data_IF_524255168992
#
_entry.id   IF_524255168992
#
_cell.length_a   1.000
_cell.length_b   1.000
_cell.length_c   1.000
_cell.angle_alpha   90.00
_cell.angle_beta   90.00
_cell.angle_gamma   90.00
#
_symmetry.space_group_name_H-M   'P 1'
#
loop_
_entity.id
_entity.type
_entity.pdbx_description
1 polymer ?
#
# COMPACT_ATOMS: atom_id res chain seq x y z
N UNK A 1 -16.64 0.11 41.86
CA UNK A 1 -16.79 -0.61 40.55
C UNK A 1 -15.35 -0.11 39.85
N UNK A 2 -14.22 -1.44 39.30
CA UNK A 2 -13.04 -0.71 38.69
C UNK A 2 -13.56 -0.62 38.01
N UNK A 3 -13.02 0.85 37.27
CA UNK A 3 -12.95 1.55 35.90
C UNK A 3 -11.81 0.11 35.37
N UNK A 4 -12.38 -0.41 34.36
CA UNK A 4 -11.23 -1.43 33.71
C UNK A 4 -10.59 -0.15 32.67
N UNK A 5 -8.88 -0.54 32.90
CA UNK A 5 -8.58 0.37 31.98
C UNK A 5 -8.28 -0.05 30.51
N UNK A 6 -8.66 0.72 29.71
CA UNK A 6 -8.84 0.15 28.37
C UNK A 6 -7.61 -0.10 28.40
N UNK A 7 -7.14 -1.33 27.57
CA UNK A 7 -5.70 -1.47 26.94
C UNK A 7 -5.39 -0.65 25.67
N UNK A 8 -3.86 -0.21 26.19
CA UNK A 8 -3.35 0.34 25.14
C UNK A 8 -3.25 -0.29 24.10
N UNK A 9 -3.69 -0.07 22.73
CA UNK A 9 -3.75 -0.24 21.41
C UNK A 9 -1.94 -0.36 21.06
N UNK A 10 -1.74 -1.73 20.60
CA UNK A 10 -0.57 -2.60 20.19
C UNK A 10 -0.52 -1.53 18.63
N UNK A 11 0.70 -0.71 18.81
CA UNK A 11 1.25 -0.13 17.40
C UNK A 11 1.51 -1.05 16.33
N UNK A 12 1.38 -0.98 15.29
CA UNK A 12 2.16 -1.24 14.14
C UNK A 12 2.53 -0.18 12.94
N UNK A 13 3.41 -0.08 13.00
CA UNK A 13 3.99 0.34 11.74
C UNK A 13 4.07 -0.43 10.50
N UNK A 14 3.24 0.55 8.97
CA UNK A 14 3.76 -0.41 7.70
C UNK A 14 3.97 1.11 6.76
N UNK A 15 5.77 0.95 6.54
CA UNK A 15 6.32 1.86 5.76
C UNK A 15 6.32 1.68 4.27
N UNK A 16 5.59 2.96 3.41
CA UNK A 16 5.43 2.51 1.85
C UNK A 16 3.81 2.41 2.26
N UNK A 17 2.93 2.74 1.18
CA UNK A 17 1.63 2.53 1.07
C UNK A 17 1.49 1.91 -0.58
N UNK A 18 2.14 1.69 -1.07
CA UNK A 18 2.04 1.00 -2.51
C UNK A 18 1.71 -0.59 -2.20
N UNK A 19 1.35 -1.38 -3.32
CA UNK A 19 0.51 -2.39 -3.05
C UNK A 19 0.69 -3.37 -1.99
N UNK A 20 1.90 -3.66 -1.65
CA UNK A 20 2.80 -4.72 -0.71
C UNK A 20 2.63 -3.99 0.38
N UNK A 21 2.61 -2.45 1.05
CA UNK A 21 2.03 -2.10 2.27
C UNK A 21 0.84 -2.26 2.60
N UNK A 22 0.21 -2.10 1.54
CA UNK A 22 -1.45 -1.90 1.87
C UNK A 22 -2.13 -3.28 2.03
N UNK A 23 -1.58 -4.17 0.80
CA UNK A 23 -2.12 -5.47 1.57
C UNK A 23 -1.28 -6.01 2.64
N UNK A 24 0.15 -6.14 3.58
CA UNK A 24 -0.19 -5.93 4.86
C UNK A 24 -0.72 -5.00 5.68
N UNK A 25 -1.29 -4.17 5.14
CA UNK A 25 -2.44 -3.52 6.45
C UNK A 25 -3.67 -3.91 6.35
N UNK A 26 -4.21 -4.69 5.02
CA UNK A 26 -5.82 -5.24 5.16
C UNK A 26 -5.34 -6.61 5.93
N UNK A 27 -3.97 -7.01 5.86
CA UNK A 27 -3.88 -8.90 6.31
C UNK A 27 -4.03 -8.00 7.64
N UNK A 28 -3.38 -7.29 8.60
CA UNK A 28 -3.13 -6.97 9.79
C UNK A 28 -4.32 -6.50 10.37
N UNK A 29 -5.12 -6.02 9.38
CA UNK A 29 -6.50 -5.71 10.39
C UNK A 29 -7.53 -6.97 10.07
N UNK A 30 -7.21 -7.67 9.17
CA UNK A 30 -8.13 -9.10 8.75
C UNK A 30 -7.86 -10.23 10.04
N UNK A 31 -6.38 -10.10 10.58
CA UNK A 31 -6.20 -10.84 11.33
C UNK A 31 -6.21 -10.42 12.73
N UNK A 32 -7.10 -9.23 13.06
CA UNK A 32 -7.22 -8.77 14.35
C UNK A 32 -8.70 -9.39 14.64
N UNK A 33 -9.37 -9.40 13.51
CA UNK A 33 -10.74 -10.13 13.67
C UNK A 33 -11.05 -11.37 14.49
N UNK A 34 -11.87 -11.30 15.46
CA UNK A 34 -12.00 -12.18 17.30
C UNK A 34 -11.31 -11.98 17.29
N UNK A 35 -9.96 -11.38 17.90
CA UNK A 35 -9.27 -11.01 19.47
C UNK A 35 -10.00 -10.40 20.37
N UNK A 36 -11.22 -10.79 20.92
CA UNK A 36 -11.51 -9.82 21.48
C UNK A 36 -10.84 -9.56 22.62
N UNK A 37 -10.60 -7.88 23.10
CA UNK A 37 -10.40 -7.29 24.05
C UNK A 37 -8.88 -6.77 23.52
N UNK A 38 -8.11 -7.20 22.61
CA UNK A 38 -7.02 -6.78 21.56
C UNK A 38 -6.96 -5.10 20.89
N UNK A 39 -6.84 -4.29 20.95
CA UNK A 39 -6.52 -3.30 20.31
C UNK A 39 -5.45 -3.17 19.33
N UNK A 40 -5.47 -2.72 17.96
CA UNK A 40 -4.53 -2.42 17.14
C UNK A 40 -4.91 -1.45 16.63
N UNK A 41 -3.57 -0.55 16.50
CA UNK A 41 -3.25 0.80 15.51
C UNK A 41 -2.38 0.72 14.39
N UNK A 42 -2.85 1.00 13.39
CA UNK A 42 -1.81 0.70 11.73
C UNK A 42 -1.53 2.20 11.74
N UNK A 43 -0.19 2.42 11.78
CA UNK A 43 0.16 3.55 11.44
C UNK A 43 0.72 3.45 10.07
N UNK A 44 0.10 3.55 8.83
CA UNK A 44 0.39 3.94 7.49
C UNK A 44 0.94 4.87 7.43
N UNK A 45 2.73 4.53 6.38
CA UNK A 45 3.39 6.30 6.57
C UNK A 45 3.76 6.27 4.74
N UNK A 46 3.12 6.85 4.20
CA UNK A 46 3.49 6.96 2.99
C UNK A 46 2.93 8.72 2.62
N UNK A 47 4.15 9.60 1.60
CA UNK A 47 3.63 10.46 1.07
C UNK A 47 2.73 10.54 0.07
N UNK A 48 1.88 9.45 -0.19
CA UNK A 48 0.57 9.53 -1.73
C UNK A 48 -0.48 9.90 -0.71
N UNK A 49 -1.67 10.49 -1.24
CA UNK A 49 -2.32 10.85 -0.61
C UNK A 49 -3.60 9.75 -0.53
N UNK A 50 -3.37 8.35 -1.46
CA UNK A 50 -4.54 7.23 -1.13
C UNK A 50 -2.96 5.85 -0.94
N UNK A 51 -3.21 5.11 -0.53
CA UNK A 51 -3.01 4.00 -0.16
C UNK A 51 -3.35 2.92 -2.12
N UNK A 52 -2.15 1.94 -2.07
CA UNK A 52 -2.67 1.14 -3.15
C UNK A 52 -2.10 1.69 -4.45
N UNK A 53 -1.11 3.18 -4.49
CA UNK A 53 -0.57 3.91 -5.41
C UNK A 53 0.93 3.90 -4.96
N UNK A 54 1.44 2.74 -5.49
CA UNK A 54 3.00 2.46 -5.61
C UNK A 54 3.48 2.60 -7.03
N UNK A 55 4.42 2.65 -7.22
CA UNK A 55 4.86 3.36 -9.19
C UNK A 55 4.43 2.25 -10.26
N UNK A 56 3.91 1.04 -9.56
CA UNK A 56 3.59 -0.11 -10.52
C UNK A 56 1.93 0.75 -10.81
N UNK A 57 1.24 1.33 -9.94
CA UNK A 57 -0.09 1.52 -9.90
C UNK A 57 -0.80 2.64 -9.74
N UNK A 58 0.45 3.71 -9.68
CA UNK A 58 -0.04 5.29 -9.85
C UNK A 58 -0.12 6.39 -11.24
N UNK A 59 -0.15 5.38 -12.41
CA UNK A 59 -0.72 5.79 -13.27
C UNK A 59 -1.66 6.16 -13.53
N UNK A 60 -2.28 7.14 -14.31
CA UNK A 60 -3.69 8.04 -14.66
C UNK A 60 -3.31 7.88 -16.16
N UNK A 61 -3.13 7.14 -17.29
CA UNK A 61 -2.77 6.14 -18.43
C UNK A 61 -3.94 5.03 -18.71
N UNK A 62 -5.05 5.12 -19.18
CA UNK A 62 -5.62 4.61 -18.63
C UNK A 62 -5.50 3.00 -19.48
N UNK A 63 -4.31 3.20 -20.94
CA UNK A 63 -3.83 2.40 -21.88
C UNK A 63 -2.73 1.57 -20.62
N UNK A 64 -2.49 1.11 -19.68
CA UNK A 64 -1.37 0.82 -18.63
C UNK A 64 -2.57 -0.41 -17.64
N UNK A 65 -2.63 -1.22 -18.54
CA UNK A 65 -3.04 -2.51 -18.10
C UNK A 65 -2.25 -3.21 -17.16
N UNK A 66 -2.64 -3.98 -16.58
CA UNK A 66 -2.14 -5.33 -15.64
C UNK A 66 -1.88 -6.31 -16.42
N UNK A 67 -0.54 -7.22 -16.31
CA UNK A 67 0.11 -8.01 -17.41
C UNK A 67 -0.56 -9.69 -16.46
N UNK A 68 -1.39 -9.43 -15.75
CA UNK A 68 -1.80 -10.72 -15.16
C UNK A 68 -3.79 -10.33 -15.48
N UNK A 69 -4.41 -11.30 -15.70
CA UNK A 69 -6.17 -11.29 -15.56
C UNK A 69 -6.84 -11.26 -14.62
N UNK A 70 -7.69 -10.42 -14.29
CA UNK A 70 -8.38 -9.91 -13.45
C UNK A 70 -8.69 -11.17 -12.26
N UNK A 71 -9.12 -12.59 -12.85
CA UNK A 71 -9.49 -13.44 -11.25
C UNK A 71 -7.87 -14.02 -10.92
N UNK A 72 -6.74 -13.39 -11.33
CA UNK A 72 -5.18 -13.54 -10.50
C UNK A 72 -4.90 -12.84 -10.02
N UNK A 73 -5.72 -11.61 -9.44
CA UNK A 73 -5.37 -10.50 -9.13
C UNK A 73 -6.11 -10.02 -7.14
N UNK A 74 -6.42 -11.52 -6.52
CA UNK A 74 -7.41 -11.05 -5.80
C UNK A 74 -6.26 -10.51 -4.33
N UNK A 75 -6.50 -9.64 -3.23
CA UNK A 75 -5.82 -9.56 -2.48
C UNK A 75 -6.19 -10.57 -0.94
N UNK A 76 -6.91 -11.57 -1.21
CA UNK A 76 -7.22 -12.79 -0.52
C UNK A 76 -7.33 -13.81 -1.34
N UNK A 77 -5.92 -15.25 -0.74
CA UNK A 77 -6.43 -16.59 -1.58
C UNK A 77 -7.48 -17.22 -1.07
N UNK A 78 -7.82 -16.89 -0.44
CA UNK A 78 -9.44 -17.78 -0.11
C UNK A 78 -10.32 -17.19 -0.70
N UNK A 79 -10.09 -16.20 -1.55
CA UNK A 79 -11.36 -15.44 -2.57
C UNK A 79 -10.95 -15.12 -3.79
N UNK A 80 -10.37 -15.86 -4.66
CA UNK A 80 -9.73 -15.85 -5.71
C UNK A 80 -10.46 -14.81 -6.61
N UNK A 81 -11.95 -14.54 -6.95
CA UNK A 81 -12.76 -14.02 -7.43
C UNK A 81 -12.83 -12.29 -6.78
N UNK A 82 -12.35 -12.13 -5.88
CA UNK A 82 -12.77 -10.82 -5.04
C UNK A 82 -12.36 -9.77 -5.93
N UNK A 83 -11.20 -9.46 -6.37
CA UNK A 83 -10.50 -8.14 -7.14
C UNK A 83 -11.93 -8.01 -8.65
N UNK A 84 -11.97 -9.74 -9.15
CA UNK A 84 -13.43 -9.70 -10.62
C UNK A 84 -14.40 -8.95 -10.04
N UNK A 85 -14.87 -9.49 -8.63
CA UNK A 85 -16.20 -9.12 -8.12
C UNK A 85 -16.34 -7.41 -7.57
N UNK A 86 -14.94 -7.41 -7.59
CA UNK A 86 -15.03 -5.44 -7.37
C UNK A 86 -15.22 -5.18 -8.60
N UNK A 87 -14.18 -4.98 -9.39
CA UNK A 87 -14.56 -4.77 -10.72
C UNK A 87 -16.14 -4.59 -11.32
N UNK A 88 -16.44 -6.25 -11.62
CA UNK A 88 -18.21 -6.15 -11.87
C UNK A 88 -18.91 -5.23 -11.49
N UNK A 89 -18.65 -4.51 -9.63
CA UNK A 89 -19.45 -3.86 -9.13
C UNK A 89 -19.04 -2.71 -9.31
N UNK A 90 -17.92 -1.63 -9.86
CA UNK A 90 -17.66 -0.36 -9.38
C UNK A 90 -16.89 -0.20 -10.60
N UNK A 91 -16.13 -1.01 -11.77
CA UNK A 91 -16.07 -0.56 -13.02
C UNK A 91 -17.14 -1.08 -14.29
N UNK A 92 -17.19 -2.26 -14.66
CA UNK A 92 -18.20 -2.82 -15.56
C UNK A 92 -18.43 -3.96 -15.41
N UNK A 93 -19.98 -4.01 -15.24
CA UNK A 93 -20.79 -5.43 -14.89
C UNK A 93 -20.52 -6.64 -15.50
N UNK A 94 -19.64 -6.68 -17.20
CA UNK A 94 -19.69 -7.02 -17.94
C UNK A 94 -17.77 -8.23 -17.89
N UNK A 95 -16.89 -6.83 -17.16
CA UNK A 95 -15.59 -7.90 -16.87
C UNK A 95 -15.87 -9.09 -16.56
N UNK A 96 -14.86 -9.93 -17.24
CA UNK A 96 -15.00 -11.13 -17.31
C UNK A 96 -14.00 -11.94 -16.64
N UNK A 97 -13.66 -13.28 -16.49
CA UNK A 97 -12.58 -13.17 -15.71
C UNK A 97 -11.16 -13.67 -15.94
N UNK A 98 -11.15 -13.28 -17.64
CA UNK A 98 -9.74 -13.46 -18.22
C UNK A 98 -9.50 -11.75 -19.13
N UNK A 99 -10.16 -10.93 -18.40
CA UNK A 99 -9.64 -8.96 -18.89
C UNK A 99 -8.53 -8.76 -17.78
N UNK A 100 -8.43 -7.93 -18.80
CA UNK A 100 -6.79 -7.09 -18.11
C UNK A 100 -7.49 -6.05 -17.80
N UNK A 101 -7.63 -5.86 -16.46
CA UNK A 101 -7.80 -4.41 -15.63
C UNK A 101 -6.91 -3.30 -16.05
N UNK A 102 -7.11 -2.08 -15.69
CA UNK A 102 -6.23 -1.12 -15.98
C UNK A 102 -5.67 -1.10 -14.12
N UNK A 103 -4.73 -0.58 -14.57
CA UNK A 103 -3.57 -0.30 -13.16
C UNK A 103 -4.05 0.73 -12.25
N UNK A 104 -5.07 1.88 -12.65
CA UNK A 104 -5.20 1.98 -11.72
C UNK A 104 -6.79 1.97 -10.87
N UNK A 105 -7.13 0.90 -11.54
CA UNK A 105 -8.53 -0.08 -11.20
C UNK A 105 -8.02 -0.57 -9.90
N UNK A 106 -6.99 -1.32 -10.36
CA UNK A 106 -6.29 -2.13 -9.21
C UNK A 106 -6.15 -1.38 -7.58
N UNK A 107 -5.05 -0.13 -8.08
CA UNK A 107 -5.15 0.79 -7.35
C UNK A 107 -6.36 0.87 -5.94
N UNK A 108 -7.11 1.59 -6.64
CA UNK A 108 -8.67 1.76 -6.12
C UNK A 108 -9.32 0.93 -5.60
N UNK A 109 -8.99 -0.78 -5.97
CA UNK A 109 -9.46 -1.71 -5.46
C UNK A 109 -8.70 -1.97 -4.17
N UNK A 110 -7.41 -1.76 -4.08
CA UNK A 110 -6.60 -2.09 -2.73
C UNK A 110 -7.10 -0.66 -1.95
N UNK A 111 -7.35 0.29 -2.12
CA UNK A 111 -7.57 1.20 -1.36
C UNK A 111 -8.78 1.14 -0.87
N UNK A 112 -10.09 0.92 -1.51
CA UNK A 112 -11.33 0.32 -1.19
C UNK A 112 -11.13 -0.59 -0.59
N UNK A 113 -10.96 -1.71 -0.34
CA UNK A 113 -10.48 -2.75 0.52
C UNK A 113 -9.54 -2.71 1.95
N UNK A 114 -8.87 -1.74 1.91
CA UNK A 114 -8.04 -1.59 3.22
C UNK A 114 -9.14 -0.86 3.81
N UNK A 115 -9.55 -0.37 3.31
CA UNK A 115 -10.55 0.85 4.23
C UNK A 115 -12.16 0.10 4.47
N UNK A 116 -13.01 -0.72 3.79
CA UNK A 116 -13.52 -1.87 3.92
C UNK A 116 -13.01 -2.95 4.97
N UNK A 117 -11.59 -3.21 4.66
CA UNK A 117 -11.71 -4.77 5.82
C UNK A 117 -11.32 -3.47 7.62
N UNK A 118 -10.62 -2.47 6.94
CA UNK A 118 -10.74 -1.49 8.62
C UNK A 118 -11.78 -1.55 9.43
N UNK A 119 -12.92 -1.10 8.47
CA UNK A 119 -14.29 -0.79 9.07
C UNK A 119 -14.81 -1.89 9.60
N UNK A 120 -14.82 -2.99 9.43
CA UNK A 120 -14.90 -4.38 9.34
C UNK A 120 -14.35 -5.03 10.66
N UNK A 121 -13.02 -4.19 10.75
CA UNK A 121 -12.57 -5.19 12.47
C UNK A 121 -12.65 -4.22 13.50
N UNK A 122 -13.49 -4.97 14.56
CA UNK A 122 -13.62 -3.90 15.68
C UNK A 122 -11.69 -3.99 16.51
N UNK A 123 -11.84 -2.77 17.05
CA UNK A 123 -10.50 -2.45 17.45
C UNK A 123 -9.49 -2.17 16.48
N UNK A 124 -9.51 -2.42 15.41
CA UNK A 124 -8.73 -2.01 14.85
C UNK A 124 -8.61 -0.13 14.44
N UNK A 125 -7.46 0.31 14.26
CA UNK A 125 -7.26 1.93 13.86
C UNK A 125 -6.32 2.30 12.64
N UNK A 126 -6.93 2.62 11.55
CA UNK A 126 -6.09 2.99 10.59
C UNK A 126 -5.63 4.37 10.71
N UNK A 127 -4.52 4.96 10.72
CA UNK A 127 -3.68 5.95 10.92
C UNK A 127 -2.68 6.02 9.35
N UNK A 128 -3.09 7.50 8.59
CA UNK A 128 -2.40 7.32 7.35
C UNK A 128 -1.70 8.54 7.54
N UNK A 129 -0.08 8.45 8.02
CA UNK A 129 0.52 9.40 8.07
C UNK A 129 1.24 10.21 7.03
N UNK A 130 1.22 11.27 6.23
CA UNK A 130 1.36 11.46 5.03
C UNK A 130 2.75 12.22 5.15
N UNK A 131 3.53 11.39 5.01
CA UNK A 131 5.24 11.45 5.05
C UNK A 131 6.29 10.55 4.70
N UNK A 132 7.40 10.79 4.23
CA UNK A 132 8.31 9.87 4.45
C UNK A 132 9.68 9.37 5.72
N UNK A 133 9.10 8.12 5.71
CA UNK A 133 10.09 7.48 6.68
C UNK A 133 11.82 7.95 5.88
N UNK A 134 12.46 8.35 6.64
CA UNK A 134 13.84 8.52 6.78
C UNK A 134 14.68 7.66 6.91
N UNK A 135 14.20 7.17 8.87
CA UNK A 135 15.16 6.78 9.38
C UNK A 135 14.48 5.84 10.43
N UNK A 136 15.11 4.40 10.72
CA UNK A 136 13.95 3.61 11.35
C UNK A 136 15.50 3.09 12.68
N UNK A 137 15.15 3.03 13.95
CA UNK A 137 15.94 2.79 14.92
C UNK A 137 14.95 1.56 15.78
N UNK A 138 15.86 0.35 15.97
CA UNK A 138 15.28 0.01 17.36
C UNK A 138 15.88 0.05 18.90
N UNK A 139 14.91 0.96 19.31
CA UNK A 139 15.09 0.79 20.69
C UNK A 139 14.77 -0.21 22.09
N UNK A 140 14.73 -0.60 22.75
CA UNK A 140 13.79 -1.29 24.38
C UNK A 140 12.97 -2.32 23.45
N UNK A 141 13.44 -3.00 22.69
CA UNK A 141 12.04 -3.92 21.91
C UNK A 141 11.02 -3.15 20.72
N UNK A 142 11.12 -1.62 20.94
CA UNK A 142 10.25 -0.57 19.97
C UNK A 142 11.22 -0.24 18.90
N UNK A 143 10.11 -0.07 17.93
CA UNK A 143 10.92 0.60 16.79
C UNK A 143 10.48 2.34 16.58
N UNK A 144 11.53 3.04 16.85
CA UNK A 144 11.90 4.50 16.67
C UNK A 144 11.74 5.08 15.05
N UNK A 145 10.46 5.61 14.39
CA UNK A 145 10.60 6.21 13.04
C UNK A 145 11.37 7.17 13.03
N UNK A 146 11.93 8.06 12.25
CA UNK A 146 12.13 8.77 11.81
C UNK A 146 11.83 9.46 10.36
N UNK A 147 10.82 10.86 10.40
CA UNK A 147 9.99 10.94 9.11
C UNK A 147 10.49 12.27 8.77
N UNK A 148 10.23 12.31 7.24
CA UNK A 148 10.61 14.18 6.64
C UNK A 148 10.06 15.21 7.23
N UNK A 149 8.39 15.06 7.85
CA UNK A 149 7.97 16.20 8.25
C UNK A 149 8.38 16.85 9.86
N UNK A 150 9.63 16.08 10.67
CA UNK A 150 9.96 16.44 11.87
C UNK A 150 9.26 15.35 12.87
N UNK A 151 8.59 14.42 12.60
CA UNK A 151 8.20 13.57 13.51
C UNK A 151 8.41 12.18 13.54
N UNK A 152 8.85 11.69 15.14
CA UNK A 152 8.58 10.67 15.40
C UNK A 152 8.03 9.82 16.18
N UNK A 153 7.44 8.78 15.48
CA UNK A 153 6.51 7.50 15.94
C UNK A 153 7.11 6.55 16.66
N UNK A 154 6.77 6.23 17.94
CA UNK A 154 7.33 4.53 18.27
C UNK A 154 6.53 4.08 18.29
N UNK A 155 6.24 3.06 17.42
CA UNK A 155 5.42 1.83 17.25
C UNK A 155 6.02 0.54 17.95
N UNK A 156 5.52 -0.46 18.20
CA UNK A 156 5.57 -2.40 18.70
C UNK A 156 6.50 -2.62 17.38
N UNK A 157 6.47 -2.71 16.49
CA UNK A 157 6.75 -3.20 15.12
C UNK A 157 6.13 -2.10 13.64
N UNK A 158 7.39 -2.51 12.98
CA UNK A 158 7.39 -1.87 11.66
C UNK A 158 7.36 -2.59 10.50
N UNK A 159 6.80 -2.75 9.98
CA UNK A 159 7.05 -3.45 8.44
C UNK A 159 7.48 -2.51 7.01
N UNK A 160 8.31 -2.96 6.81
CA UNK A 160 9.28 -1.60 5.77
C UNK A 160 8.77 -2.44 4.49
N UNK A 161 7.86 -2.23 3.43
CA UNK A 161 7.40 -2.38 2.14
C UNK A 161 7.80 -0.87 1.16
N UNK A 162 9.13 -0.45 1.00
CA UNK A 162 9.58 0.62 0.14
C UNK A 162 9.33 0.81 -1.23
N UNK A 163 8.86 -0.38 -1.47
CA UNK A 163 8.73 -0.37 -3.33
C UNK A 163 9.84 -0.57 -4.22
N UNK A 164 9.92 -0.27 -5.37
CA UNK A 164 10.91 -0.13 -6.34
C UNK A 164 11.30 0.93 -6.10
N UNK A 165 12.63 1.48 -6.16
CA UNK A 165 13.82 2.71 -6.18
C UNK A 165 13.58 3.41 -7.90
N UNK A 166 13.85 4.72 -7.59
CA UNK A 166 14.14 5.02 -9.08
C UNK A 166 15.47 4.45 -10.05
N UNK A 167 15.05 3.79 -11.70
CA UNK A 167 16.35 3.30 -12.10
C UNK A 167 17.74 4.33 -11.90
N UNK A 168 18.81 3.29 -11.67
CA UNK A 168 19.85 4.07 -11.55
C UNK A 168 20.54 4.34 -13.02
N UNK A 169 21.57 5.55 -13.72
CA UNK A 169 21.93 4.85 -15.11
C UNK A 169 22.72 5.02 -14.97
N UNK A 170 23.98 4.83 -13.79
CA UNK A 170 25.28 4.35 -13.92
C UNK A 170 25.83 3.17 -14.69
N UNK A 171 25.01 2.46 -15.30
CA UNK A 171 25.19 0.98 -16.03
C UNK A 171 25.34 2.10 -17.69
N UNK A 172 24.56 2.97 -17.93
CA UNK A 172 24.70 3.39 -19.36
C UNK A 172 25.90 4.46 -19.16
N UNK A 173 26.73 4.73 -20.98
CA UNK A 173 27.62 5.32 -21.14
C UNK A 173 27.04 7.03 -20.76
N UNK A 174 28.02 7.54 -20.29
CA UNK A 174 27.47 8.67 -20.45
C UNK A 174 26.91 9.35 -21.54
N UNK A 175 27.09 9.44 -23.17
CA UNK A 175 26.65 10.02 -24.23
C UNK A 175 25.50 9.63 -24.34
N UNK A 176 24.95 8.01 -23.86
CA UNK A 176 23.74 7.56 -23.92
C UNK A 176 22.40 8.36 -22.83
N UNK A 177 23.19 8.83 -21.32
CA UNK A 177 22.23 9.49 -21.03
C UNK A 177 21.84 10.94 -20.96
N UNK A 178 22.79 11.16 -21.89
CA UNK A 178 22.71 12.78 -22.45
C UNK A 178 21.95 12.66 -23.72
N UNK A 179 21.35 11.99 -24.01
CA UNK A 179 20.64 11.68 -25.35
C UNK A 179 19.27 11.80 -25.00
N UNK A 180 18.71 12.85 -25.97
CA UNK A 180 16.96 13.30 -25.67
C UNK A 180 16.01 12.34 -26.02
N UNK A 181 16.51 10.50 -26.56
CA UNK A 181 15.31 9.99 -26.55
C UNK A 181 16.02 8.54 -25.31
N UNK A 182 16.88 9.53 -24.84
CA UNK A 182 16.83 8.58 -23.53
C UNK A 182 15.99 8.40 -22.30
N UNK A 183 14.92 7.59 -22.13
CA UNK A 183 14.21 7.52 -20.66
C UNK A 183 14.54 6.97 -19.57
N UNK A 184 15.42 7.23 -18.46
CA UNK A 184 16.07 6.65 -18.05
C UNK A 184 14.90 6.38 -16.46
N UNK A 185 13.96 6.75 -16.52
CA UNK A 185 12.68 6.12 -15.54
C UNK A 185 11.39 6.36 -16.48
N UNK A 186 10.53 5.18 -17.09
CA UNK A 186 10.18 5.05 -18.01
C UNK A 186 8.44 4.88 -16.94
N UNK A 187 8.68 5.15 -15.37
CA UNK A 187 7.62 5.12 -14.86
C UNK A 187 7.12 6.99 -14.51
N UNK A 188 8.14 7.82 -14.75
CA UNK A 188 7.84 9.28 -14.73
C UNK A 188 7.19 9.51 -15.53
N UNK A 189 6.15 10.73 -14.93
CA UNK A 189 4.64 11.35 -15.64
C UNK A 189 5.68 11.64 -16.81
N UNK A 190 4.41 11.57 -17.93
CA UNK A 190 5.11 11.67 -19.62
C UNK A 190 6.24 10.97 -20.06
N UNK A 191 7.21 10.14 -19.37
CA UNK A 191 8.10 9.11 -19.92
C UNK A 191 7.98 9.27 -21.35
N UNK A 192 6.90 8.35 -21.56
CA UNK A 192 6.17 7.31 -22.84
C UNK A 192 5.50 8.36 -23.33
N UNK A 193 4.94 10.00 -23.89
CA UNK A 193 4.37 10.69 -24.12
C UNK A 193 4.68 10.78 -25.64
#
# INVERSE_FOLDING_TARGET
MAQGECPTPRRVAVVGAGAAGTLTAVHLAAGSRGRRGERLEILLVDPAERAGRGVAYSTTDDRHLLNVPAKGMSAFPDQPNHFLDWLCRHVDSRTAPGDFARRSDFAAYLDDTLQTVVADSDGVTLVHHRARATGLTVRDGRVDLTLDDGTQPRVDAAVVAPGVFAPGTSWAPAELVAHDRFVADPWAPGALA
#
